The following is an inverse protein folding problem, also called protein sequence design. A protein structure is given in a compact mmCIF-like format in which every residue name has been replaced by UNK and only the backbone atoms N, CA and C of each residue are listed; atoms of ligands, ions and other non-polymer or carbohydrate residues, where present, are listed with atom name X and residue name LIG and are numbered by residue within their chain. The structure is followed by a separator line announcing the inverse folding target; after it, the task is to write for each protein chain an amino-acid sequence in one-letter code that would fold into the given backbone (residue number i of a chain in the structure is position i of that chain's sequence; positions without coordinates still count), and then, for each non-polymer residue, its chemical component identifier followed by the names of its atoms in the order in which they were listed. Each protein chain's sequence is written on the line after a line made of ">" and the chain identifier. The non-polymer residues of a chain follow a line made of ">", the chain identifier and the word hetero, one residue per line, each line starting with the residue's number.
data_IF_829029123548
#
_entry.id   IF_829029123548
#
_cell.length_a   1.000
_cell.length_b   1.000
_cell.length_c   1.000
_cell.angle_alpha   90.00
_cell.angle_beta   90.00
_cell.angle_gamma   90.00
#
_symmetry.space_group_name_H-M   'P 1'
#
loop_
_entity.id
_entity.type
_entity.pdbx_description
1 polymer ?
#
# COMPACT_ATOMS: atom_id res chain seq x y z
N UNK A 1 23.29 9.51 -9.56
CA UNK A 1 23.05 10.55 -8.83
C UNK A 1 22.03 9.73 -7.72
N UNK A 2 21.80 9.95 -6.57
CA UNK A 2 21.12 9.04 -5.03
C UNK A 2 19.53 10.36 -5.77
N UNK A 3 18.83 9.13 -5.74
CA UNK A 3 17.44 9.73 -5.72
C UNK A 3 17.04 10.82 -4.94
N UNK A 4 17.53 10.92 -3.69
CA UNK A 4 16.93 12.03 -2.77
C UNK A 4 17.91 13.16 -3.41
N UNK A 5 18.89 13.45 -4.12
CA UNK A 5 18.93 14.96 -4.51
C UNK A 5 18.69 14.98 -5.71
N UNK A 6 18.04 14.35 -6.43
CA UNK A 6 17.12 14.27 -7.50
C UNK A 6 15.95 14.77 -6.90
N UNK A 7 15.09 14.12 -6.28
CA UNK A 7 13.89 14.35 -5.74
C UNK A 7 13.73 15.80 -4.67
N UNK A 8 14.70 16.33 -4.03
CA UNK A 8 14.77 17.45 -3.42
C UNK A 8 14.86 18.98 -4.57
N UNK A 9 15.56 18.36 -5.65
CA UNK A 9 15.65 19.53 -7.05
C UNK A 9 13.90 19.78 -7.44
N UNK A 10 13.31 19.11 -7.04
CA UNK A 10 11.79 19.15 -7.69
C UNK A 10 10.37 19.63 -6.28
N UNK A 11 11.28 18.92 -4.73
CA UNK A 11 9.86 19.50 -4.16
C UNK A 11 10.34 21.09 -3.63
N UNK A 12 9.16 21.64 -3.33
CA UNK A 12 8.71 23.10 -2.97
C UNK A 12 8.46 23.73 -4.11
N UNK A 13 8.45 23.23 -5.61
CA UNK A 13 8.54 23.95 -6.51
C UNK A 13 6.86 23.67 -7.32
N UNK A 14 5.89 24.84 -7.99
CA UNK A 14 4.98 24.75 -8.14
C UNK A 14 4.62 23.88 -9.44
N UNK A 15 3.62 22.87 -8.76
CA UNK A 15 3.39 21.89 -9.73
C UNK A 15 4.46 20.57 -9.85
N UNK A 16 5.18 20.42 -8.88
CA UNK A 16 6.33 19.27 -8.92
C UNK A 16 5.71 17.99 -8.95
N UNK A 17 4.82 17.88 -8.06
CA UNK A 17 3.89 16.82 -7.60
C UNK A 17 3.63 16.08 -8.98
N UNK A 18 2.93 16.48 -10.06
CA UNK A 18 2.46 15.99 -11.65
C UNK A 18 4.17 16.00 -12.35
N UNK A 19 4.90 16.26 -11.83
CA UNK A 19 5.81 16.31 -13.17
C UNK A 19 6.49 14.62 -13.41
N UNK A 20 6.85 14.08 -14.35
CA UNK A 20 6.73 12.68 -14.75
C UNK A 20 8.48 12.61 -14.04
N UNK A 21 9.30 12.98 -14.22
CA UNK A 21 10.45 12.82 -13.63
C UNK A 21 10.10 12.88 -12.18
N UNK A 22 9.65 13.37 -11.76
CA UNK A 22 9.58 13.71 -9.98
C UNK A 22 8.44 12.12 -9.67
N UNK A 23 7.56 11.74 -10.50
CA UNK A 23 7.19 10.58 -10.35
C UNK A 23 7.70 9.38 -10.50
N UNK A 24 8.54 9.29 -11.73
CA UNK A 24 8.98 8.32 -12.07
C UNK A 24 10.49 7.96 -10.91
N UNK A 25 11.02 9.18 -10.70
CA UNK A 25 11.93 8.53 -9.21
C UNK A 25 11.69 8.44 -7.86
N UNK A 26 10.20 8.87 -7.22
CA UNK A 26 9.88 7.91 -6.35
C UNK A 26 9.24 7.02 -6.81
N UNK A 27 9.04 6.92 -8.00
CA UNK A 27 8.49 4.51 -7.34
C UNK A 27 9.83 4.07 -7.76
N UNK A 28 11.21 4.53 -8.38
CA UNK A 28 12.52 4.09 -8.20
C UNK A 28 13.33 3.92 -7.01
N UNK A 29 12.73 4.92 -5.89
CA UNK A 29 13.30 4.55 -4.57
C UNK A 29 12.80 3.34 -3.92
N UNK A 30 11.96 2.45 -4.43
CA UNK A 30 11.83 1.26 -4.12
C UNK A 30 12.73 -0.04 -4.23
N UNK A 31 13.82 0.50 -4.97
CA UNK A 31 14.78 -0.48 -5.44
C UNK A 31 16.27 0.15 -4.49
N UNK A 32 16.46 1.02 -3.98
CA UNK A 32 17.59 1.98 -3.77
C UNK A 32 18.11 1.84 -2.12
N UNK A 33 19.03 2.11 -2.06
CA UNK A 33 19.43 1.81 -0.66
C UNK A 33 20.05 3.51 -0.55
N UNK A 34 18.96 3.53 0.96
CA UNK A 34 19.01 4.19 1.77
C UNK A 34 20.24 4.79 2.77
N UNK A 35 20.66 5.50 2.88
CA UNK A 35 21.31 6.43 4.43
C UNK A 35 20.53 6.79 4.91
N UNK A 36 21.27 6.80 6.05
CA UNK A 36 20.62 7.89 7.61
C UNK A 36 19.92 9.00 7.07
N UNK A 37 20.50 10.01 6.49
CA UNK A 37 19.99 11.26 5.91
C UNK A 37 18.97 11.00 4.87
N UNK A 38 18.76 10.13 4.01
CA UNK A 38 17.75 9.66 3.32
C UNK A 38 16.66 9.66 3.84
N UNK A 39 16.73 8.53 4.67
CA UNK A 39 15.71 8.19 5.98
C UNK A 39 14.70 9.56 6.30
N UNK A 40 15.62 10.30 7.10
CA UNK A 40 15.37 11.61 7.36
C UNK A 40 14.63 12.61 7.02
N UNK A 41 15.41 12.84 5.51
CA UNK A 41 14.37 13.52 4.86
C UNK A 41 13.62 13.14 4.47
N UNK A 42 12.68 11.74 3.66
CA UNK A 42 11.86 11.09 3.65
C UNK A 42 10.61 11.28 4.68
N UNK A 43 11.15 10.61 5.71
CA UNK A 43 10.36 11.00 7.42
C UNK A 43 9.80 12.49 7.19
N UNK A 44 10.27 13.70 7.03
CA UNK A 44 9.92 14.34 6.90
C UNK A 44 9.26 14.81 6.19
N UNK A 45 9.69 14.55 4.91
CA UNK A 45 8.70 14.75 3.37
C UNK A 45 7.06 13.95 3.97
N UNK A 46 7.41 12.79 4.20
CA UNK A 46 6.13 11.87 4.23
C UNK A 46 5.04 12.86 5.18
N UNK A 47 5.55 13.21 6.26
CA UNK A 47 4.22 14.13 7.05
C UNK A 47 4.32 15.30 6.84
N UNK A 48 5.13 15.92 5.72
CA UNK A 48 4.92 17.44 5.74
C UNK A 48 3.98 17.30 4.01
N UNK A 49 3.90 16.37 3.11
CA UNK A 49 3.24 16.36 2.14
C UNK A 49 1.64 15.90 1.97
N UNK A 50 1.00 16.54 1.15
CA UNK A 50 -0.20 16.11 0.93
C UNK A 50 -0.57 15.29 -0.05
N UNK A 51 0.33 14.77 -0.69
CA UNK A 51 0.62 14.28 -2.00
C UNK A 51 0.38 13.08 -1.66
N UNK A 52 -0.39 11.89 -1.71
CA UNK A 52 -1.30 10.72 -1.47
C UNK A 52 -0.18 10.01 -2.50
N UNK A 53 0.79 10.07 -3.27
CA UNK A 53 0.90 9.01 -4.38
C UNK A 53 2.85 9.11 -3.81
N UNK A 54 2.87 10.29 -3.01
CA UNK A 54 4.50 10.42 -2.84
C UNK A 54 4.40 9.98 -1.64
N UNK A 55 3.54 9.65 -0.46
CA UNK A 55 3.55 9.12 0.78
C UNK A 55 3.80 7.50 0.54
N UNK A 56 2.67 7.54 -0.24
CA UNK A 56 2.86 5.85 -0.70
C UNK A 56 3.46 5.25 -1.38
N UNK A 57 4.60 6.04 -2.56
CA UNK A 57 6.29 5.75 -2.81
C UNK A 57 7.33 5.57 -1.49
N UNK A 58 7.13 6.28 -0.66
CA UNK A 58 7.93 6.70 0.63
C UNK A 58 7.75 5.11 1.26
N UNK A 59 6.30 4.69 1.76
CA UNK A 59 6.02 3.89 2.36
C UNK A 59 6.34 2.60 1.89
N UNK A 60 6.11 1.86 0.73
CA UNK A 60 6.50 1.33 -0.07
C UNK A 60 8.23 1.65 0.13
N UNK A 61 9.17 2.15 -0.12
CA UNK A 61 10.66 2.05 0.09
C UNK A 61 10.91 1.97 1.16
N UNK A 62 10.22 2.10 2.56
CA UNK A 62 10.37 2.19 4.23
C UNK A 62 10.24 0.83 4.15
N UNK A 63 9.10 0.35 3.88
CA UNK A 63 8.98 -1.38 3.44
C UNK A 63 10.23 -2.23 3.59
N UNK A 64 10.35 -1.88 2.36
CA UNK A 64 11.02 -2.45 1.50
C UNK A 64 12.54 -3.15 1.39
N UNK A 65 13.57 -1.51 1.91
CA UNK A 65 15.05 -0.98 2.07
C UNK A 65 15.11 -0.48 3.25
N UNK A 66 14.39 -0.39 4.20
CA UNK A 66 14.65 0.74 5.01
C UNK A 66 14.55 0.08 6.82
N UNK A 67 14.24 -1.26 6.87
CA UNK A 67 13.93 -1.88 7.92
C UNK A 67 15.14 -2.41 9.08
N UNK A 68 16.08 -1.77 8.42
CA UNK A 68 17.51 -1.92 9.59
C UNK A 68 17.65 -0.60 10.22
N UNK A 69 16.76 0.77 10.11
CA UNK A 69 16.75 1.19 10.18
C UNK A 69 15.40 1.60 11.81
N UNK A 70 15.81 2.72 12.75
CA UNK A 70 14.90 2.50 13.57
C UNK A 70 13.57 3.48 12.99
N UNK A 71 12.79 2.75 12.52
CA UNK A 71 11.32 3.20 12.17
C UNK A 71 9.67 3.12 12.92
N UNK A 72 9.99 2.27 13.99
CA UNK A 72 9.09 1.98 14.38
C UNK A 72 7.70 3.11 14.35
N UNK A 73 8.03 4.04 15.78
CA UNK A 73 7.28 5.25 15.44
C UNK A 73 7.01 5.69 14.10
N UNK A 74 8.34 6.02 13.20
CA UNK A 74 7.16 6.22 11.99
C UNK A 74 6.25 5.09 10.91
N UNK A 75 6.45 4.01 10.91
CA UNK A 75 5.08 3.28 11.05
C UNK A 75 3.97 3.10 11.73
N UNK A 76 3.50 3.52 13.03
CA UNK A 76 2.76 3.71 13.91
C UNK A 76 1.99 4.94 13.51
N UNK A 77 2.94 6.05 13.55
CA UNK A 77 2.16 7.46 12.97
C UNK A 77 1.53 7.16 11.72
N UNK A 78 2.02 6.59 10.49
CA UNK A 78 1.81 6.39 9.27
C UNK A 78 0.15 5.82 9.20
N UNK A 79 0.25 4.71 10.26
CA UNK A 79 -0.90 3.87 10.01
C UNK A 79 -2.10 4.80 10.43
N UNK A 80 -2.15 5.66 11.81
CA UNK A 80 -2.89 6.59 12.33
C UNK A 80 -3.29 7.67 10.95
N UNK A 81 -2.40 8.40 10.42
CA UNK A 81 -2.31 9.50 9.66
C UNK A 81 -2.91 8.65 8.12
N UNK A 82 -2.79 7.32 7.55
CA UNK A 82 -3.59 7.41 6.40
C UNK A 82 -4.98 7.13 6.32
N UNK A 83 -6.02 7.07 5.03
CA UNK A 83 -7.34 6.65 5.53
C UNK A 83 -7.69 5.31 4.35
N UNK A 84 -6.67 5.65 3.52
CA UNK A 84 -6.48 4.38 2.05
C UNK A 84 -6.46 2.89 3.11
N UNK A 85 -7.12 2.10 2.38
CA UNK A 85 -6.84 0.70 3.82
C UNK A 85 -5.59 -0.11 3.16
N UNK A 86 -4.99 0.31 2.01
CA UNK A 86 -3.75 -0.19 1.14
C UNK A 86 -2.82 0.50 2.05
N UNK A 87 -2.47 1.58 2.30
CA UNK A 87 -1.60 2.38 2.81
C UNK A 87 -1.39 2.09 4.21
N UNK A 88 -2.66 1.77 4.74
CA UNK A 88 -2.75 1.43 6.22
C UNK A 88 -2.50 0.11 6.35
N UNK A 89 -2.50 -0.74 5.82
CA UNK A 89 -1.95 -1.97 5.71
C UNK A 89 -0.47 -1.88 5.24
N UNK A 90 0.32 -1.62 4.60
CA UNK A 90 1.51 -1.35 4.24
C UNK A 90 2.59 -0.45 5.67
N UNK A 91 1.88 0.20 6.12
CA UNK A 91 2.04 0.92 7.47
C UNK A 91 2.35 -0.39 8.46
N UNK A 92 1.46 -0.93 8.51
CA UNK A 92 1.10 -1.76 9.82
C UNK A 92 2.56 -3.54 9.44
N UNK A 93 2.62 -3.64 8.12
CA UNK A 93 3.89 -4.66 7.25
C UNK A 93 4.99 -3.85 7.76
N UNK A 94 5.36 -2.60 7.93
CA UNK A 94 6.48 -2.05 8.46
C UNK A 94 6.60 -1.91 10.21
N UNK A 95 5.74 -1.71 10.59
CA UNK A 95 5.64 -1.55 12.04
C UNK A 95 5.85 -3.36 12.52
N UNK A 96 5.00 -4.45 11.54
CA UNK A 96 5.29 -5.38 12.40
C UNK A 96 6.74 -6.32 12.61
N UNK A 97 7.48 -5.39 11.70
CA UNK A 97 9.27 -5.58 11.81
C UNK A 97 9.91 -5.39 12.86
N UNK A 98 9.09 -4.72 13.83
CA UNK A 98 9.46 -3.94 15.21
C UNK A 98 8.39 -4.26 16.54
N UNK A 99 7.54 -5.08 16.11
CA UNK A 99 6.51 -5.24 16.94
C UNK A 99 6.09 -6.42 17.34
N UNK A 100 5.81 -6.96 18.75
CA UNK A 100 5.00 -8.11 18.84
C UNK A 100 3.77 -8.28 18.37
N UNK A 101 3.04 -9.77 18.29
CA UNK A 101 1.43 -9.50 18.21
C UNK A 101 0.83 -8.80 18.83
N UNK A 102 0.73 -8.43 20.47
CA UNK A 102 0.36 -7.88 21.36
C UNK A 102 0.21 -6.78 20.94
N UNK A 103 1.19 -5.97 20.15
CA UNK A 103 1.29 -4.64 19.77
C UNK A 103 0.47 -4.13 18.82
N UNK A 104 0.12 -5.25 17.73
CA UNK A 104 -0.09 -5.52 16.85
C UNK A 104 -1.97 -5.27 16.83
N UNK A 105 -2.23 -7.05 17.06
CA UNK A 105 -3.55 -7.11 17.46
C UNK A 105 -4.58 -5.38 17.69
N UNK A 106 -3.98 -4.88 18.19
CA UNK A 106 -5.37 -3.74 18.28
C UNK A 106 -5.21 -2.82 17.04
N UNK A 107 -4.53 -2.49 16.67
CA UNK A 107 -4.09 -1.85 15.28
C UNK A 107 -5.04 -2.87 14.08
N UNK A 108 -4.77 -4.09 14.30
CA UNK A 108 -5.82 -5.23 13.26
C UNK A 108 -6.84 -4.89 13.54
N UNK A 109 -7.07 -5.23 14.58
CA UNK A 109 -8.63 -5.42 15.05
C UNK A 109 -9.08 -3.62 14.53
N UNK A 110 -8.52 -2.66 14.55
CA UNK A 110 -9.13 -1.19 13.70
C UNK A 110 -8.81 -1.39 12.32
N UNK A 111 -8.41 -1.95 11.64
CA UNK A 111 -8.39 -2.52 10.60
C UNK A 111 -9.32 -3.15 9.93
N UNK A 112 -9.98 -4.61 10.53
CA UNK A 112 -10.66 -5.13 10.36
C UNK A 112 -12.10 -4.64 10.78
N UNK A 113 -12.34 -4.05 11.55
CA UNK A 113 -13.56 -3.13 11.79
C UNK A 113 -13.87 -2.70 10.13
N UNK A 114 -12.74 -1.82 10.24
CA UNK A 114 -13.05 -0.94 8.55
C UNK A 114 -13.30 -1.78 7.32
N UNK A 115 -12.53 -2.82 7.34
CA UNK A 115 -12.70 -4.13 6.19
C UNK A 115 -13.86 -4.46 6.03
N UNK A 116 -14.62 -4.61 7.02
CA UNK A 116 -15.88 -5.75 7.24
C UNK A 116 -16.68 -4.73 6.45
N UNK A 117 -16.86 -3.21 6.61
CA UNK A 117 -17.77 -2.04 6.18
C UNK A 117 -17.83 -1.91 5.10
N UNK A 118 -16.36 -1.86 3.98
CA UNK A 118 -16.10 -1.41 2.83
C UNK A 118 -17.35 -1.75 1.72
N UNK A 119 -17.74 -3.17 2.09
CA UNK A 119 -19.15 -2.97 1.27
C UNK A 119 -20.58 -2.40 1.62
N UNK A 120 -20.13 -1.71 2.29
CA UNK A 120 -22.14 -0.78 2.98
C UNK A 120 -21.60 0.57 2.20
N UNK A 121 -20.34 0.81 1.73
CA UNK A 121 -20.21 2.13 1.45
C UNK A 121 -19.78 2.59 -0.02
N UNK A 122 -18.90 1.21 -0.59
CA UNK A 122 -18.14 1.15 -1.96
C UNK A 122 -18.53 -0.24 -2.07
N UNK A 123 -19.92 -0.44 -2.82
CA UNK A 123 -20.25 -1.83 -3.17
C UNK A 123 -18.68 -2.25 -4.14
N UNK A 124 -18.33 -3.54 -4.43
CA UNK A 124 -17.04 -4.12 -5.23
C UNK A 124 -16.13 -3.23 -5.56
N UNK A 125 -15.40 -2.91 -4.52
CA UNK A 125 -13.97 -1.96 -3.88
C UNK A 125 -13.00 -3.05 -4.68
N UNK A 126 -13.12 -3.36 -5.76
CA UNK A 126 -12.03 -4.64 -6.34
C UNK A 126 -10.73 -4.08 -6.23
N UNK A 127 -10.57 -2.76 -6.99
CA UNK A 127 -9.13 -2.56 -6.43
C UNK A 127 -8.25 -2.81 -4.89
N UNK A 128 -9.39 -2.29 -4.13
CA UNK A 128 -8.42 -2.19 -2.60
C UNK A 128 -8.42 -3.65 -2.31
N UNK A 129 -9.35 -4.16 -2.77
CA UNK A 129 -9.34 -6.03 -2.45
C UNK A 129 -7.99 -6.93 -3.01
N UNK A 130 -7.84 -6.24 -4.56
CA UNK A 130 -6.84 -6.50 -5.11
C UNK A 130 -5.21 -6.45 -4.83
N UNK A 131 -5.46 -4.95 -3.89
CA UNK A 131 -4.31 -4.61 -3.44
C UNK A 131 -3.63 -5.76 -1.73
N UNK A 132 -4.71 -5.74 -1.00
CA UNK A 132 -4.67 -6.27 0.05
C UNK A 132 -4.37 -7.52 0.01
N UNK A 133 -4.89 -8.39 -0.99
CA UNK A 133 -4.73 -9.95 -1.13
C UNK A 133 -3.29 -10.30 -2.08
N UNK A 134 -2.78 -8.93 -2.63
CA UNK A 134 -1.67 -9.28 -3.44
C UNK A 134 -0.58 -10.07 -2.57
N UNK A 135 0.35 -10.30 -2.71
CA UNK A 135 1.66 -10.91 -2.02
C UNK A 135 2.56 -9.79 -1.17
N UNK A 136 1.86 -8.17 -2.23
CA UNK A 136 2.61 -7.52 -0.90
C UNK A 136 1.84 -7.26 0.39
N UNK A 137 0.87 -7.93 0.04
CA UNK A 137 -0.46 -7.16 1.15
C UNK A 137 -0.33 -8.48 2.70
N UNK A 138 -1.42 -8.42 2.66
CA UNK A 138 -2.12 -9.21 3.93
C UNK A 138 -1.32 -11.15 3.80
N UNK A 139 -1.32 -11.54 2.97
CA UNK A 139 -0.38 -13.00 2.16
C UNK A 139 0.93 -12.48 3.35
N UNK A 140 1.82 -12.07 2.76
CA UNK A 140 3.13 -11.45 3.37
C UNK A 140 3.37 -11.83 4.95
N UNK A 141 1.74 -10.90 5.36
CA UNK A 141 2.24 -11.03 7.11
C UNK A 141 1.75 -12.15 7.59
N UNK A 142 1.08 -13.06 6.65
CA UNK A 142 0.29 -14.27 7.09
C UNK A 142 1.34 -15.29 7.12
N UNK A 143 1.94 -15.24 6.36
CA UNK A 143 3.56 -15.92 5.97
C UNK A 143 4.73 -16.23 7.09
N UNK A 144 4.71 -14.32 6.73
CA UNK A 144 5.77 -13.79 7.53
C UNK A 144 5.91 -14.05 8.95
N UNK A 145 4.64 -14.04 9.65
CA UNK A 145 4.51 -13.39 11.35
C UNK A 145 3.31 -14.59 11.75
N UNK A 146 2.26 -15.36 11.32
CA UNK A 146 1.62 -16.49 11.62
C UNK A 146 0.64 -15.86 12.61
N UNK A 147 0.79 -14.84 12.94
CA UNK A 147 -0.37 -14.08 13.72
C UNK A 147 -1.78 -14.47 13.87
N UNK A 148 -2.70 -14.65 14.77
CA UNK A 148 -3.82 -15.34 14.77
C UNK A 148 -4.39 -13.99 14.19
N UNK A 149 -4.64 -12.25 14.33
CA UNK A 149 -4.92 -11.33 14.19
C UNK A 149 -5.13 -10.78 12.37
N UNK A 150 -3.89 -11.39 11.95
CA UNK A 150 -3.42 -11.48 10.41
C UNK A 150 -4.38 -12.57 9.67
N UNK A 151 -4.56 -13.70 10.06
CA UNK A 151 -5.19 -15.01 9.59
C UNK A 151 -6.46 -14.87 9.22
N UNK A 152 -7.28 -14.31 10.68
CA UNK A 152 -8.32 -13.89 10.92
C UNK A 152 -8.72 -12.77 10.10
N UNK A 153 -8.22 -11.81 9.81
CA UNK A 153 -8.38 -10.79 8.57
C UNK A 153 -8.46 -10.96 7.08
N UNK A 154 -7.45 -11.88 6.88
CA UNK A 154 -6.88 -12.45 5.31
C UNK A 154 -8.69 -13.70 5.44
N UNK A 155 -8.97 -14.62 6.00
CA UNK A 155 -9.83 -14.85 5.76
C UNK A 155 -11.61 -14.08 5.81
N UNK A 156 -11.62 -12.89 6.42
CA UNK A 156 -12.60 -12.33 6.02
C UNK A 156 -12.09 -11.11 5.03
N UNK A 157 -11.29 -10.52 4.53
CA UNK A 157 -11.13 -10.76 3.31
C UNK A 157 -11.39 -11.10 1.97
N UNK A 158 -11.16 -12.56 2.04
CA UNK A 158 -11.34 -13.03 1.15
C UNK A 158 -12.67 -13.67 1.05
N UNK A 159 -13.41 -13.75 2.27
CA UNK A 159 -14.80 -14.09 2.27
C UNK A 159 -15.35 -12.71 1.65
N UNK A 160 -15.13 -11.30 1.98
CA UNK A 160 -15.55 -10.04 1.10
C UNK A 160 -15.75 -10.20 -0.61
N UNK A 161 -14.48 -10.82 -0.59
CA UNK A 161 -13.81 -11.10 -2.24
C UNK A 161 -14.87 -12.07 -2.66
N UNK A 162 -14.77 -13.26 -2.59
CA UNK A 162 -15.52 -14.04 -3.00
C UNK A 162 -16.86 -13.92 -3.19
N UNK A 163 -17.72 -13.14 -2.40
CA UNK A 163 -19.22 -12.56 -2.28
C UNK A 163 -19.06 -11.71 -3.40
N UNK A 164 -18.43 -10.71 -3.98
CA UNK A 164 -18.25 -10.24 -5.59
C UNK A 164 -18.39 -10.84 -6.29
N UNK A 165 -19.13 -10.33 -7.34
CA UNK A 165 -19.06 -10.85 -8.82
C UNK A 165 -18.19 -11.26 -9.38
N UNK A 166 -17.69 -12.05 -9.97
CA UNK A 166 -16.59 -12.62 -11.06
C UNK A 166 -16.17 -11.50 -11.56
N UNK A 167 -17.19 -10.60 -12.57
CA UNK A 167 -17.03 -9.57 -13.16
C UNK A 167 -15.91 -8.67 -12.15
N UNK A 168 -15.97 -8.41 -11.02
CA UNK A 168 -15.05 -7.36 -10.15
C UNK A 168 -14.22 -8.17 -9.79
N UNK A 169 -13.40 -9.22 -10.11
CA UNK A 169 -12.55 -9.76 -9.57
C UNK A 169 -11.71 -10.30 -11.01
N UNK A 170 -10.26 -9.76 -9.87
CA UNK A 170 -9.23 -10.46 -10.98
C UNK A 170 -8.57 -9.44 -12.05
N UNK A 171 -8.33 -8.31 -11.62
CA UNK A 171 -8.13 -7.30 -12.54
C UNK A 171 -6.00 -7.08 -13.05
N UNK A 172 -5.82 -7.15 -11.81
CA UNK A 172 -4.32 -7.31 -11.85
C UNK A 172 -4.11 -7.45 -10.04
N UNK A 173 -2.50 -7.83 -9.72
CA UNK A 173 -2.33 -7.87 -8.57
C UNK A 173 -1.09 -7.02 -8.30
N UNK A 174 -0.39 -7.31 -7.14
CA UNK A 174 0.96 -6.66 -7.00
C UNK A 174 1.83 -7.74 -6.80
N UNK A 175 2.79 -7.71 -7.15
CA UNK A 175 4.47 -8.73 -6.89
C UNK A 175 5.08 -8.28 -5.30
N UNK A 176 5.91 -9.32 -4.82
CA UNK A 176 6.37 -8.61 -3.59
C UNK A 176 7.49 -7.37 -3.22
N UNK A 177 7.20 -6.82 -4.52
CA UNK A 177 7.98 -5.14 -4.41
C UNK A 177 6.65 -4.26 -4.85
N UNK A 178 5.63 -4.69 -4.80
CA UNK A 178 4.56 -3.57 -4.60
C UNK A 178 3.98 -3.40 -6.35
N UNK A 179 4.86 -4.03 -7.29
CA UNK A 179 4.59 -3.78 -8.50
C UNK A 179 3.59 -3.94 -9.40
N UNK A 180 2.45 -3.31 -9.78
CA UNK A 180 1.25 -3.41 -10.69
C UNK A 180 1.91 -4.72 -11.50
N UNK A 181 0.86 -6.01 -11.48
CA UNK A 181 0.95 -7.06 -12.45
C UNK A 181 -0.28 -7.56 -13.36
N UNK A 182 -0.82 -6.35 -14.66
CA UNK A 182 -2.16 -6.87 -14.92
C UNK A 182 -2.00 -8.20 -15.47
N UNK A 183 -3.12 -8.87 -14.84
CA UNK A 183 -4.03 -10.25 -14.84
C UNK A 183 -4.72 -10.30 -16.09
N UNK A 184 -5.44 -9.57 -16.56
CA UNK A 184 -5.88 -9.24 -17.35
C UNK A 184 -5.56 -8.43 -18.70
N UNK A 185 -5.17 -9.02 -20.04
CA UNK A 185 -5.46 -7.85 -21.46
C UNK A 185 -5.98 -6.46 -21.25
N UNK A 186 -5.57 -5.57 -21.85
CA UNK A 186 -6.62 -4.35 -21.87
C UNK A 186 -7.86 -4.73 -22.49
N UNK A 187 -8.16 -5.71 -23.90
CA UNK A 187 -9.24 -5.86 -24.59
C UNK A 187 -10.29 -6.68 -23.33
N UNK A 188 -9.41 -7.41 -22.64
CA UNK A 188 -10.28 -8.30 -21.30
C UNK A 188 -11.22 -7.42 -20.52
N UNK A 189 -9.82 -6.68 -20.15
CA UNK A 189 -9.94 -5.40 -19.47
C UNK A 189 -11.68 -4.72 -19.28
N UNK A 190 -11.37 -4.28 -20.86
CA UNK A 190 -12.39 -3.47 -21.11
C UNK A 190 -13.58 -3.59 -21.34
N UNK A 191 -13.59 -4.91 -21.81
CA UNK A 191 -14.91 -5.80 -22.04
C UNK A 191 -15.66 -6.24 -20.92
N UNK A 192 -14.62 -6.53 -19.45
CA UNK A 192 -15.51 -6.68 -17.88
C UNK A 192 -15.60 -5.07 -17.44
N UNK A 193 -14.98 -4.31 -17.70
CA UNK A 193 -15.58 -3.10 -17.32
C UNK A 193 -16.54 -2.62 -17.93
N UNK A 194 -16.95 -2.92 -19.31
CA UNK A 194 -18.32 -2.20 -19.74
C UNK A 194 -19.04 -3.42 -19.83
N UNK A 195 -18.88 -4.55 -19.48
CA UNK A 195 -19.80 -5.43 -18.86
C UNK A 195 -20.15 -5.11 -17.13
N UNK A 196 -19.96 -4.39 -16.20
CA UNK A 196 -19.98 -4.00 -14.94
C UNK A 196 -20.61 -2.91 -14.69
N UNK A 197 -20.46 -1.97 -16.17
CA UNK A 197 -20.79 -0.15 -16.17
C UNK A 197 -22.06 -0.44 -17.02
N UNK A 198 -22.12 -1.59 -17.87
CA UNK A 198 -23.15 -1.46 -19.07
C UNK A 198 -23.09 -0.26 -20.21
N UNK A 199 -21.88 -0.16 -20.04
CA UNK A 199 -21.83 0.35 -21.56
C UNK A 199 -21.45 -0.16 -22.84
N UNK A 200 -22.27 0.17 -23.72
CA UNK A 200 -22.33 -0.71 -24.55
C UNK A 200 -21.13 -0.64 -25.36
#
# INVERSE_FOLDING_TARGET
>A
MKSREAIERFVGKRGYINHPEYRGLMIEMRFEDFSADDVAYFDNLYFSTKDIFSRKQILNAFVLRCLQYDLKDFFLSAFKKERYLDMRLTALRGYAAYAIEKEIAPLMKRFHEILIKIPEHTPYNYQEYEMLRSPFGLPYLVERYGYSCFKETMAQLDKQYDDMPDACKGFFTLDENGIHISLLTPGECSKRLDKLFGRK
#
